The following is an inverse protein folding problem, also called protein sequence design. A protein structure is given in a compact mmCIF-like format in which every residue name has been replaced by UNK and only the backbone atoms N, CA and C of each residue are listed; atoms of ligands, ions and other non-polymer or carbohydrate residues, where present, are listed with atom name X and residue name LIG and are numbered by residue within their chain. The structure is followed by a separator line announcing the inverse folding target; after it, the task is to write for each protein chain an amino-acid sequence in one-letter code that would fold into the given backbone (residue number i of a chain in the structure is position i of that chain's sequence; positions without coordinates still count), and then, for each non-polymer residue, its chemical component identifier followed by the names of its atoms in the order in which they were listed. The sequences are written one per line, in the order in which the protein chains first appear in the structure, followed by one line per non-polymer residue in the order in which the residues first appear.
data_IF_565687204500
#
_entry.id   IF_565687204500
#
_cell.length_a   1.000
_cell.length_b   1.000
_cell.length_c   1.000
_cell.angle_alpha   90.00
_cell.angle_beta   90.00
_cell.angle_gamma   90.00
#
_symmetry.space_group_name_H-M   'P 1'
#
loop_
_entity.id
_entity.type
_entity.pdbx_description
1 polymer ?
#
# COMPACT_ATOMS: atom_id res chain seq x y z
N UNK A 1 69.60 -24.69 29.29
CA UNK A 1 68.67 -25.11 29.17
C UNK A 1 67.52 -24.82 28.92
N UNK A 2 67.35 -23.70 28.16
CA UNK A 2 66.63 -22.18 27.84
C UNK A 2 65.66 -23.04 27.39
N UNK A 3 63.86 -22.82 28.21
CA UNK A 3 62.46 -23.06 27.47
C UNK A 3 61.97 -21.34 27.34
N UNK A 4 62.13 -21.37 26.33
CA UNK A 4 61.28 -19.86 26.09
C UNK A 4 59.98 -20.64 25.58
N UNK A 5 59.40 -19.16 26.93
CA UNK A 5 57.67 -19.34 27.18
C UNK A 5 57.12 -18.90 26.00
N UNK A 6 56.40 -19.68 24.62
CA UNK A 6 55.52 -18.46 23.65
C UNK A 6 54.56 -18.21 24.13
N UNK A 7 54.29 -17.09 24.43
CA UNK A 7 53.01 -16.54 24.76
C UNK A 7 52.40 -16.32 23.64
N UNK A 8 50.80 -17.24 23.20
CA UNK A 8 50.34 -17.11 22.17
C UNK A 8 49.08 -15.85 22.90
N UNK A 9 49.42 -14.48 22.10
CA UNK A 9 48.64 -13.08 22.01
C UNK A 9 47.05 -14.66 21.18
N UNK A 10 46.03 -14.35 21.79
CA UNK A 10 44.90 -14.94 21.41
C UNK A 10 43.47 -13.14 21.28
N UNK A 11 44.47 -12.48 20.07
CA UNK A 11 43.22 -11.41 19.85
C UNK A 11 41.78 -12.01 19.37
N UNK A 12 41.11 -11.38 20.60
CA UNK A 12 39.62 -11.89 20.18
C UNK A 12 39.15 -10.74 19.28
N UNK A 13 38.90 -11.51 17.88
CA UNK A 13 38.17 -10.30 17.03
C UNK A 13 36.86 -10.23 17.57
N UNK A 14 36.56 -9.31 18.20
CA UNK A 14 35.04 -8.38 18.12
C UNK A 14 34.52 -7.98 17.33
N UNK A 15 33.40 -9.07 16.61
CA UNK A 15 32.66 -9.31 15.44
C UNK A 15 31.88 -8.47 16.05
N UNK A 16 31.62 -7.08 15.71
CA UNK A 16 29.94 -6.30 16.54
C UNK A 16 28.93 -7.08 16.09
N UNK A 17 28.25 -7.96 16.58
CA UNK A 17 27.51 -8.41 16.75
C UNK A 17 26.13 -7.75 16.16
N UNK A 18 25.82 -7.40 15.12
CA UNK A 18 24.20 -6.57 14.44
C UNK A 18 23.69 -7.24 15.59
N UNK A 19 22.85 -6.77 15.93
CA UNK A 19 21.64 -6.92 16.90
C UNK A 19 20.58 -6.19 15.36
N UNK A 20 20.38 -7.33 14.96
CA UNK A 20 18.64 -6.61 14.17
C UNK A 20 17.76 -6.61 14.94
N UNK A 21 17.43 -5.40 15.30
CA UNK A 21 16.16 -5.02 16.21
C UNK A 21 14.90 -5.91 15.37
N UNK A 22 14.35 -5.91 16.52
CA UNK A 22 12.88 -6.56 16.35
C UNK A 22 12.36 -6.16 14.87
N UNK A 23 11.58 -7.12 13.81
CA UNK A 23 11.27 -6.44 12.61
C UNK A 23 9.88 -6.06 12.97
N UNK A 24 9.59 -4.61 12.32
CA UNK A 24 8.51 -3.66 12.63
C UNK A 24 7.27 -4.56 11.76
N UNK A 25 6.35 -4.96 12.18
CA UNK A 25 5.35 -5.75 11.70
C UNK A 25 3.96 -5.01 11.25
N UNK A 26 4.29 -4.72 9.94
CA UNK A 26 4.03 -4.29 9.32
C UNK A 26 2.37 -5.32 8.89
N UNK A 27 1.19 -4.51 8.72
CA UNK A 27 0.19 -5.46 8.22
C UNK A 27 -0.41 -4.24 7.01
N UNK A 28 -0.92 -4.80 5.60
CA UNK A 28 -1.46 -4.03 5.15
C UNK A 28 -2.59 -4.58 4.54
N UNK A 29 -4.06 -3.64 4.04
CA UNK A 29 -5.13 -3.88 3.49
C UNK A 29 -5.05 -4.77 2.00
N UNK A 30 -3.64 -4.51 1.23
CA UNK A 30 -3.97 -5.00 -0.18
C UNK A 30 -2.41 -5.50 -0.67
N UNK A 31 -2.61 -6.42 -1.12
CA UNK A 31 -1.09 -7.10 -1.80
C UNK A 31 0.01 -6.03 -2.33
N UNK A 32 -0.59 -5.37 -3.35
CA UNK A 32 -0.10 -4.00 -3.71
C UNK A 32 0.94 -3.18 -2.91
N UNK A 33 0.08 -2.93 -1.61
CA UNK A 33 1.09 -2.29 -0.74
C UNK A 33 1.75 -2.96 0.15
N UNK A 34 1.82 -4.08 0.50
CA UNK A 34 2.46 -4.86 1.12
C UNK A 34 4.09 -5.22 0.09
N UNK A 35 4.00 -5.21 -1.14
CA UNK A 35 4.41 -5.43 -1.90
C UNK A 35 5.99 -3.80 -1.98
N UNK A 36 4.78 -2.90 -2.25
CA UNK A 36 5.76 -1.33 -1.61
C UNK A 36 6.70 -1.34 -0.20
N UNK A 37 5.79 -1.93 0.75
CA UNK A 37 6.20 -1.72 2.04
C UNK A 37 7.47 -2.25 2.29
N UNK A 38 7.43 -3.97 1.45
CA UNK A 38 8.23 -5.00 1.39
C UNK A 38 9.31 -4.43 1.14
N UNK A 39 9.68 -3.71 0.16
CA UNK A 39 10.70 -3.51 -0.70
C UNK A 39 11.24 -2.30 -0.54
N UNK A 40 10.68 -0.85 0.39
CA UNK A 40 10.83 -0.04 1.28
C UNK A 40 11.45 -0.34 2.11
N UNK A 41 10.68 -1.24 3.46
CA UNK A 41 10.99 -1.74 4.39
C UNK A 41 12.30 -2.49 4.39
N UNK A 42 12.30 -3.24 3.16
CA UNK A 42 13.79 -3.94 3.37
C UNK A 42 14.01 -5.27 4.52
N UNK A 43 14.92 -5.54 4.94
CA UNK A 43 14.97 -6.48 6.23
C UNK A 43 14.76 -6.40 7.56
N UNK A 44 14.27 -5.10 7.81
CA UNK A 44 14.17 -4.35 9.00
C UNK A 44 12.12 -4.58 9.34
N UNK A 45 11.45 -5.27 7.87
CA UNK A 45 9.96 -5.34 8.66
C UNK A 45 10.07 -6.18 8.29
N UNK A 46 8.44 -6.67 8.67
CA UNK A 46 7.85 -8.21 8.26
C UNK A 46 6.12 -7.56 7.57
N UNK A 47 6.33 -7.74 6.83
CA UNK A 47 4.98 -7.06 6.18
C UNK A 47 3.78 -8.41 5.70
N UNK A 48 2.70 -8.30 6.12
CA UNK A 48 1.54 -9.26 5.76
C UNK A 48 0.12 -8.43 5.69
N UNK A 49 -0.64 -8.74 4.01
CA UNK A 49 -1.16 -8.54 3.41
C UNK A 49 -2.51 -9.01 4.48
N UNK A 50 -3.65 -8.48 4.34
CA UNK A 50 -4.84 -9.44 4.88
C UNK A 50 -5.76 -9.72 3.68
N UNK A 51 -6.22 -8.65 2.92
CA UNK A 51 -6.53 -9.32 1.61
C UNK A 51 -6.04 -10.40 0.34
N UNK A 52 -6.49 -11.07 -0.59
CA UNK A 52 -6.27 -11.40 -1.29
C UNK A 52 -5.66 -10.73 -2.73
N UNK A 53 -4.92 -11.30 -3.72
CA UNK A 53 -4.45 -10.52 -4.91
C UNK A 53 -5.73 -11.10 -6.14
N UNK A 54 -6.83 -11.59 -5.74
CA UNK A 54 -8.25 -11.87 -6.24
C UNK A 54 -9.39 -11.10 -5.89
N UNK A 55 -9.30 -10.81 -4.94
CA UNK A 55 -10.45 -10.24 -3.94
C UNK A 55 -11.15 -8.70 -4.38
N UNK A 56 -12.44 -8.83 -4.59
CA UNK A 56 -12.58 -7.37 -4.53
C UNK A 56 -12.61 -7.40 -3.53
N UNK A 57 -11.78 -5.54 -3.66
CA UNK A 57 -11.86 -4.27 -2.18
C UNK A 57 -12.47 -4.38 -1.73
N UNK A 58 -13.78 -4.33 -2.29
CA UNK A 58 -14.91 -3.25 -1.42
C UNK A 58 -15.56 -3.99 -1.03
N UNK A 59 -15.94 -5.82 -1.12
CA UNK A 59 -16.47 -7.10 -0.30
C UNK A 59 -15.28 -8.06 0.06
N UNK A 60 -14.43 -7.58 0.96
CA UNK A 60 -13.53 -8.22 1.64
C UNK A 60 -14.32 -9.43 2.75
N UNK A 61 -14.52 -10.54 2.97
CA UNK A 61 -14.90 -10.97 4.39
C UNK A 61 -14.04 -11.38 5.61
N UNK A 62 -13.82 -10.60 6.41
CA UNK A 62 -12.99 -10.43 7.53
C UNK A 62 -12.69 -12.11 7.88
N UNK A 63 -11.78 -12.58 8.55
CA UNK A 63 -11.66 -14.44 8.64
C UNK A 63 -11.27 -13.61 10.13
N UNK A 64 -11.18 -14.76 10.89
CA UNK A 64 -10.12 -14.69 12.69
C UNK A 64 -8.88 -14.35 12.36
N UNK A 65 -8.17 -15.01 11.49
CA UNK A 65 -6.56 -14.39 11.41
C UNK A 65 -6.48 -13.33 11.01
N UNK A 66 -7.07 -12.20 10.55
CA UNK A 66 -6.72 -10.84 10.11
C UNK A 66 -7.04 -10.28 11.58
N UNK A 67 -7.95 -10.58 12.74
CA UNK A 67 -8.05 -9.79 14.05
C UNK A 67 -6.90 -10.21 14.54
N UNK A 68 -6.46 -11.11 14.27
CA UNK A 68 -4.98 -11.83 15.52
C UNK A 68 -3.24 -10.88 14.56
N UNK A 69 -3.59 -10.67 13.17
CA UNK A 69 -2.54 -9.82 12.51
C UNK A 69 -2.71 -8.50 12.81
N UNK A 70 -3.98 -7.80 12.95
CA UNK A 70 -3.65 -6.51 13.17
C UNK A 70 -3.79 -6.45 14.93
N UNK A 71 -4.32 -6.59 15.38
CA UNK A 71 -4.39 -6.78 16.86
C UNK A 71 -2.31 -6.60 17.21
N UNK A 72 -1.64 -7.42 16.18
CA UNK A 72 0.27 -6.96 16.42
C UNK A 72 1.23 -6.30 15.64
N UNK A 73 -0.42 -5.34 14.45
CA UNK A 73 0.57 -4.87 14.17
C UNK A 73 1.33 -3.56 14.73
N UNK A 74 2.44 -3.15 14.52
CA UNK A 74 2.91 -1.95 14.90
C UNK A 74 2.60 -0.65 13.27
N UNK A 75 2.51 -0.96 12.56
CA UNK A 75 1.86 -0.32 11.26
C UNK A 75 0.86 -1.08 10.95
N UNK A 76 0.11 -0.40 10.64
CA UNK A 76 -1.47 -0.48 9.56
C UNK A 76 -1.36 0.62 8.30
N UNK A 77 -0.95 -0.27 7.29
CA UNK A 77 -1.21 0.73 6.25
C UNK A 77 -2.59 0.37 5.14
N UNK A 78 -3.41 1.37 4.47
CA UNK A 78 -4.35 0.90 4.07
C UNK A 78 -4.61 1.65 3.03
N UNK A 79 -5.18 1.65 2.00
CA UNK A 79 -5.41 2.07 1.11
C UNK A 79 -6.28 3.82 1.13
N UNK A 80 -6.93 3.91 1.96
CA UNK A 80 -8.10 4.93 2.25
C UNK A 80 -8.57 5.37 1.47
N UNK A 81 -9.22 6.81 1.05
CA UNK A 81 -10.52 7.21 -0.11
C UNK A 81 -11.76 6.10 0.26
N UNK A 82 -11.88 5.70 1.58
CA UNK A 82 -13.10 4.66 2.14
C UNK A 82 -13.46 3.20 1.29
N UNK A 83 -12.56 3.06 0.74
CA UNK A 83 -11.94 1.51 -0.15
C UNK A 83 -12.44 0.52 0.79
N UNK A 84 -11.94 0.36 2.25
CA UNK A 84 -12.06 -0.64 3.02
C UNK A 84 -13.49 0.08 3.98
N UNK A 85 -14.06 0.73 3.55
CA UNK A 85 -14.86 1.04 4.96
C UNK A 85 -16.46 -0.05 5.28
N UNK A 86 -16.32 -0.83 4.25
CA UNK A 86 -17.38 -2.30 4.50
C UNK A 86 -16.98 -2.83 5.27
N UNK A 87 -15.65 -3.38 6.02
CA UNK A 87 -15.09 -4.35 6.51
C UNK A 87 -13.76 -3.91 7.51
N UNK A 88 -13.18 -2.89 7.02
CA UNK A 88 -12.00 -2.92 8.18
C UNK A 88 -12.34 -2.12 9.74
N UNK A 89 -13.12 -0.90 9.25
CA UNK A 89 -13.59 -0.19 10.81
C UNK A 89 -13.74 -1.60 12.01
N UNK A 90 -15.05 -2.55 11.90
CA UNK A 90 -15.34 -3.20 12.48
C UNK A 90 -13.91 -4.67 13.08
N UNK A 91 -13.38 -4.54 11.70
CA UNK A 91 -12.27 -5.40 12.24
C UNK A 91 -10.61 -4.55 13.27
N UNK A 92 -10.88 -3.28 12.98
CA UNK A 92 -9.90 -2.79 13.89
C UNK A 92 -10.41 -2.34 15.46
N UNK A 93 -11.27 -2.62 15.92
CA UNK A 93 -12.11 -2.84 16.61
C UNK A 93 -12.25 -3.37 17.45
N UNK A 94 -12.33 -5.04 16.55
CA UNK A 94 -12.29 -6.27 17.44
C UNK A 94 -10.98 -6.64 17.96
N UNK A 95 -9.77 -5.76 16.91
CA UNK A 95 -8.15 -6.25 17.38
C UNK A 95 -8.26 -5.19 18.29
N UNK A 96 -8.67 -4.05 18.66
CA UNK A 96 -8.48 -3.52 20.00
C UNK A 96 -7.28 -3.21 19.93
N UNK A 97 -6.25 -3.10 18.91
CA UNK A 97 -4.89 -2.22 19.13
C UNK A 97 -4.86 -0.93 18.95
N UNK A 98 -4.11 -0.09 20.14
CA UNK A 98 -4.34 1.52 20.37
C UNK A 98 -3.01 1.65 19.42
N UNK A 99 -2.31 1.02 19.04
CA UNK A 99 -1.41 1.79 18.05
C UNK A 99 -1.33 1.99 16.59
N UNK A 100 -2.81 1.56 16.25
CA UNK A 100 -3.12 1.81 14.92
C UNK A 100 -4.37 2.25 14.57
N UNK A 101 -5.02 3.30 15.56
CA UNK A 101 -5.76 3.95 15.90
C UNK A 101 -6.21 5.05 14.79
N UNK A 102 -7.16 5.53 13.99
CA UNK A 102 -7.37 6.69 13.30
C UNK A 102 -6.76 7.69 14.55
N UNK A 103 -5.79 8.21 13.87
CA UNK A 103 -4.98 9.71 14.29
C UNK A 103 -3.84 8.97 15.40
N UNK A 104 -3.24 7.91 15.44
CA UNK A 104 -2.34 7.46 16.13
C UNK A 104 -1.03 7.52 14.95
N UNK A 105 -0.10 7.33 15.46
CA UNK A 105 1.53 7.23 14.75
C UNK A 105 1.14 5.50 13.90
N UNK A 106 0.75 4.83 14.57
CA UNK A 106 0.92 3.83 13.87
C UNK A 106 -0.01 3.12 12.71
N UNK A 107 -0.70 4.22 12.17
CA UNK A 107 -1.48 4.27 11.18
C UNK A 107 -1.29 4.98 9.37
N UNK A 108 -0.99 4.46 8.72
CA UNK A 108 -1.09 5.04 7.07
C UNK A 108 -2.20 4.92 6.54
N UNK A 109 -2.60 5.99 5.85
CA UNK A 109 -3.59 5.87 5.12
C UNK A 109 -2.90 6.86 3.46
N UNK A 110 -3.00 5.97 2.50
CA UNK A 110 -2.25 6.59 1.60
C UNK A 110 -3.36 7.46 0.71
N UNK A 111 -4.55 7.09 0.59
CA UNK A 111 -4.96 8.06 -0.50
C UNK A 111 -5.02 9.89 0.08
N UNK A 112 -3.93 9.90 1.35
CA UNK A 112 -3.34 11.63 1.72
C UNK A 112 -2.12 11.29 1.11
N UNK A 113 -2.10 10.93 0.55
CA UNK A 113 -0.52 10.93 -0.56
C UNK A 113 -0.83 11.24 -2.36
N UNK A 114 -1.90 11.74 -2.37
CA UNK A 114 -2.47 11.37 -3.24
C UNK A 114 -3.82 12.60 -3.80
N UNK A 115 -3.89 13.21 -4.82
CA UNK A 115 -5.30 14.06 -5.26
C UNK A 115 -6.44 12.91 -5.67
N UNK A 116 -7.21 12.48 -5.18
CA UNK A 116 -8.55 11.88 -5.25
C UNK A 116 -9.49 12.71 -5.98
N UNK A 117 -9.76 12.64 -7.07
CA UNK A 117 -10.69 12.54 -8.35
C UNK A 117 -12.05 12.40 -8.25
N UNK A 118 -12.95 12.93 -8.83
CA UNK A 118 -14.22 12.50 -8.79
C UNK A 118 -14.60 12.76 -7.24
N UNK A 119 -14.98 13.47 -6.68
CA UNK A 119 -15.16 13.86 -5.59
C UNK A 119 -16.46 14.25 -5.78
N UNK A 120 -18.15 12.99 -4.85
CA UNK A 120 -19.00 13.62 -5.59
C UNK A 120 -19.53 15.24 -4.51
N UNK A 121 -20.44 15.58 -5.61
CA UNK A 121 -21.03 16.90 -4.98
C UNK A 121 -22.28 16.25 -4.20
N UNK A 122 -22.94 15.06 -4.06
CA UNK A 122 -23.57 14.52 -2.99
C UNK A 122 -23.41 13.42 -3.12
N UNK A 123 -23.72 12.57 -1.92
CA UNK A 123 -23.51 10.92 -1.22
C UNK A 123 -24.98 10.72 -1.02
N UNK A 124 -25.41 9.29 -1.21
CA UNK A 124 -26.68 8.73 -1.26
C UNK A 124 -26.63 7.31 -1.10
N UNK A 125 -27.28 6.36 -0.89
CA UNK A 125 -27.02 4.99 -0.67
C UNK A 125 -27.15 5.13 -1.78
N UNK A 126 -28.42 4.85 -2.43
CA UNK A 126 -28.94 4.74 -4.14
C UNK A 126 -28.21 5.37 -5.13
N UNK A 127 -27.04 5.41 -4.94
CA UNK A 127 -26.06 5.79 -5.71
C UNK A 127 -24.84 4.38 -5.97
N UNK A 128 -25.09 3.49 -5.07
CA UNK A 128 -24.19 2.33 -4.86
C UNK A 128 -23.09 2.90 -3.94
N UNK A 129 -21.58 1.75 -4.40
CA UNK A 129 -20.68 2.44 -3.68
C UNK A 129 -19.79 3.60 -4.21
N UNK A 130 -20.40 4.69 -4.15
CA UNK A 130 -19.88 5.69 -3.87
C UNK A 130 -18.76 6.14 -2.25
N UNK A 131 -17.54 6.48 -3.06
CA UNK A 131 -16.90 7.06 -1.65
C UNK A 131 -16.87 8.43 -1.64
N UNK A 132 -17.40 9.34 -0.82
CA UNK A 132 -16.76 10.48 -0.50
C UNK A 132 -16.15 11.38 -0.67
N UNK A 133 -15.09 10.76 -0.25
CA UNK A 133 -13.77 11.27 -0.70
C UNK A 133 -13.35 11.22 -2.12
N UNK A 134 -13.78 10.56 -2.92
CA UNK A 134 -13.04 10.36 -4.34
C UNK A 134 -13.07 9.04 -4.96
N UNK A 135 -12.76 8.84 -5.91
CA UNK A 135 -12.44 7.98 -6.55
C UNK A 135 -10.82 7.51 -5.45
N UNK A 136 -11.29 5.94 -5.27
CA UNK A 136 -10.26 5.18 -4.12
C UNK A 136 -9.23 4.04 -4.97
N UNK A 137 -9.41 4.30 -6.36
CA UNK A 137 -8.66 3.41 -7.22
C UNK A 137 -7.69 4.44 -7.97
N UNK A 138 -6.81 5.32 -7.32
CA UNK A 138 -5.81 5.60 -7.52
C UNK A 138 -4.42 5.03 -8.22
N UNK A 139 -4.30 3.66 -7.19
CA UNK A 139 -3.41 2.82 -7.32
C UNK A 139 -2.86 2.33 -8.79
N UNK A 140 -4.02 2.65 -9.65
CA UNK A 140 -4.30 1.70 -10.72
C UNK A 140 -3.56 3.09 -12.02
N UNK A 141 -3.13 4.28 -11.43
CA UNK A 141 -2.59 5.15 -11.70
C UNK A 141 -1.05 5.18 -11.61
N UNK A 142 0.16 3.88 -12.25
CA UNK A 142 1.18 4.21 -12.07
C UNK A 142 2.46 4.98 -11.87
N UNK A 143 2.18 6.69 -12.07
CA UNK A 143 2.52 7.49 -11.86
C UNK A 143 2.14 7.85 -10.18
N UNK A 144 1.27 7.16 -9.37
CA UNK A 144 0.70 7.41 -7.80
C UNK A 144 1.84 7.03 -7.26
N UNK A 145 2.53 5.61 -7.28
CA UNK A 145 3.45 4.68 -7.12
C UNK A 145 3.93 5.18 -6.46
N UNK A 146 4.95 6.32 -6.86
CA UNK A 146 6.26 6.63 -6.14
C UNK A 146 6.01 7.65 -5.34
N UNK A 147 5.04 8.10 -4.84
CA UNK A 147 3.82 8.94 -4.32
C UNK A 147 3.42 8.05 -2.67
N UNK A 148 3.49 7.03 -3.04
CA UNK A 148 2.65 5.65 -1.83
C UNK A 148 3.87 5.42 -1.31
N UNK A 149 5.19 5.14 -1.99
CA UNK A 149 5.95 4.26 -1.62
C UNK A 149 7.25 5.13 -0.78
N UNK A 150 6.86 6.47 -1.20
CA UNK A 150 7.65 7.98 0.01
C UNK A 150 6.87 8.03 1.15
N UNK A 151 5.74 7.92 0.75
CA UNK A 151 4.69 8.11 2.21
C UNK A 151 5.30 6.86 3.43
N UNK A 152 5.43 5.73 2.86
CA UNK A 152 5.32 4.52 3.46
C UNK A 152 7.21 4.51 4.19
N UNK A 153 8.26 5.42 3.16
CA UNK A 153 9.37 5.61 3.71
C UNK A 153 9.39 6.29 4.54
N UNK A 154 8.64 7.42 4.74
CA UNK A 154 8.53 8.23 6.05
C UNK A 154 7.59 7.68 7.08
N UNK A 155 7.00 6.91 7.01
CA UNK A 155 6.30 6.58 8.09
C UNK A 155 6.82 5.29 8.97
N UNK A 156 7.66 4.91 7.83
CA UNK A 156 8.87 3.63 8.40
C UNK A 156 9.60 4.77 9.65
N UNK A 157 10.52 5.56 8.59
CA UNK A 157 11.22 6.34 9.75
C UNK A 157 10.57 6.81 10.75
N UNK A 158 9.56 7.32 11.08
CA UNK A 158 8.69 7.86 12.43
C UNK A 158 8.82 6.80 13.22
N UNK A 159 8.54 5.63 12.69
CA UNK A 159 8.04 4.31 13.58
C UNK A 159 9.83 4.08 14.02
N UNK A 160 10.78 4.12 13.63
CA UNK A 160 12.03 3.30 13.45
C UNK A 160 12.87 4.84 12.70
N UNK A 161 13.31 5.70 14.07
CA UNK A 161 14.50 6.64 13.92
C UNK A 161 15.88 6.09 13.08
N UNK A 162 16.24 4.87 13.77
CA UNK A 162 17.51 4.15 13.28
C UNK A 162 17.41 3.47 12.13
N UNK A 163 16.49 3.85 11.05
CA UNK A 163 16.22 2.48 10.20
C UNK A 163 15.79 4.03 8.75
N UNK A 164 15.63 5.21 9.01
CA UNK A 164 15.11 6.35 8.42
C UNK A 164 16.51 6.23 7.13
N UNK A 165 17.14 6.27 7.39
CA UNK A 165 18.34 6.33 6.07
C UNK A 165 18.15 4.81 5.28
N UNK A 166 18.04 3.48 5.74
CA UNK A 166 17.82 2.93 5.02
C UNK A 166 16.45 2.31 4.30
N UNK A 167 15.54 3.19 5.01
CA UNK A 167 14.38 3.39 3.77
C UNK A 167 14.24 4.35 3.19
N UNK A 168 14.47 5.13 3.30
CA UNK A 168 15.05 6.39 2.12
C UNK A 168 15.41 5.89 0.83
N UNK A 169 16.81 5.59 1.40
CA UNK A 169 17.72 4.78 0.38
C UNK A 169 16.85 3.56 -0.57
N UNK A 170 16.33 2.34 -0.21
CA UNK A 170 15.42 1.50 -0.73
C UNK A 170 14.53 2.39 -1.42
N UNK A 171 13.79 3.11 -0.49
CA UNK A 171 12.67 4.37 -1.53
C UNK A 171 13.34 5.16 -3.01
N UNK A 172 14.62 5.62 -2.51
CA UNK A 172 15.35 5.80 -3.89
C UNK A 172 15.33 4.75 -5.04
N UNK A 173 16.37 3.75 -4.83
CA UNK A 173 16.19 2.91 -5.64
C UNK A 173 15.23 1.80 -6.26
N UNK A 174 14.06 2.06 -5.49
CA UNK A 174 12.32 1.49 -5.41
C UNK A 174 11.68 2.47 -7.18
N UNK A 175 12.08 3.94 -6.49
CA UNK A 175 11.08 4.91 -7.50
C UNK A 175 12.21 4.72 -8.28
N UNK A 176 13.59 4.66 -8.63
CA UNK A 176 14.37 4.71 -9.81
C UNK A 176 14.46 3.71 -10.57
N UNK A 177 14.05 2.52 -10.28
CA UNK A 177 13.86 1.66 -11.30
C UNK A 177 12.51 1.41 -11.44
N UNK A 178 10.95 1.67 -10.79
CA UNK A 178 9.93 2.28 -11.05
C UNK A 178 9.65 3.14 -12.28
N UNK A 179 10.38 4.04 -12.61
CA UNK A 179 10.58 5.66 -13.16
C UNK A 179 11.11 4.66 -14.57
N UNK A 180 11.93 3.99 -14.60
CA UNK A 180 12.22 3.18 -15.83
C UNK A 180 11.16 3.15 -16.32
N UNK A 181 10.68 1.91 -15.69
CA UNK A 181 9.47 1.08 -16.24
C UNK A 181 8.06 2.05 -16.88
N UNK A 182 8.16 3.39 -16.02
CA UNK A 182 7.24 4.28 -16.31
C UNK A 182 7.53 4.85 -17.55
N UNK A 183 8.57 4.83 -17.93
CA UNK A 183 9.23 5.51 -19.13
C UNK A 183 8.55 4.57 -20.84
N UNK A 184 9.02 3.45 -20.23
CA UNK A 184 8.22 2.08 -21.30
C UNK A 184 6.95 2.25 -21.45
N UNK A 185 6.01 2.41 -20.37
CA UNK A 185 4.70 2.25 -20.38
C UNK A 185 3.81 3.55 -20.61
N UNK A 186 4.46 5.03 -20.45
CA UNK A 186 4.03 5.71 -20.73
C UNK A 186 4.45 6.33 -22.51
N UNK A 187 5.60 5.12 -23.49
CA UNK A 187 5.37 5.52 -24.89
C UNK A 187 4.19 4.15 -25.33
N UNK A 188 4.06 3.32 -24.75
CA UNK A 188 3.23 2.10 -25.15
C UNK A 188 1.63 2.50 -24.72
N UNK A 189 1.17 3.12 -23.51
CA UNK A 189 -0.22 3.73 -23.64
C UNK A 189 -0.08 5.00 -24.19
N UNK A 190 1.01 5.82 -24.74
CA UNK A 190 0.45 6.92 -25.40
C UNK A 190 -0.28 6.40 -26.56
N UNK A 191 0.07 5.61 -27.35
CA UNK A 191 -0.51 5.04 -28.41
C UNK A 191 -2.04 4.68 -28.71
N UNK A 192 -2.93 4.21 -27.00
CA UNK A 192 -4.28 4.81 -26.99
C UNK A 192 -4.66 5.16 -26.75
N UNK A 193 -4.07 6.48 -26.90
CA UNK A 193 -5.13 8.47 -26.80
C UNK A 193 -5.98 8.30 -27.97
N UNK A 194 -7.17 8.75 -27.09
CA UNK A 194 -8.17 8.63 -27.93
C UNK A 194 -9.38 7.49 -28.62
N UNK A 195 -8.26 6.08 -28.11
CA UNK A 195 -9.11 5.17 -28.09
C UNK A 195 -10.37 5.13 -26.90
N UNK A 196 -11.79 4.36 -27.64
CA UNK A 196 -13.11 4.01 -26.83
C UNK A 196 -12.44 2.95 -26.03
N UNK A 197 -13.07 2.96 -24.60
CA UNK A 197 -13.12 1.81 -23.65
C UNK A 197 -14.44 1.49 -22.90
N UNK A 198 -14.72 0.52 -22.73
CA UNK A 198 -15.91 0.01 -21.94
C UNK A 198 -15.32 -0.85 -20.34
N UNK A 199 -15.80 -0.62 -19.47
CA UNK A 199 -15.06 -0.80 -18.02
C UNK A 199 -16.52 -1.89 -17.32
N UNK A 200 -15.88 -2.95 -16.47
CA UNK A 200 -16.87 -3.63 -15.84
C UNK A 200 -17.64 -2.57 -14.76
N UNK A 201 -16.38 -1.94 -13.72
CA UNK A 201 -16.70 -0.83 -12.68
C UNK A 201 -15.75 -0.40 -12.74
N UNK A 202 -16.08 1.06 -12.46
CA UNK A 202 -15.15 2.24 -12.67
C UNK A 202 -14.50 2.50 -11.88
N UNK A 203 -13.34 1.54 -12.35
CA UNK A 203 -12.24 1.14 -11.68
C UNK A 203 -10.56 2.07 -12.25
N UNK A 204 -10.54 2.53 -13.59
CA UNK A 204 -9.22 2.45 -14.58
C UNK A 204 -9.42 4.48 -14.70
N UNK A 205 -10.59 5.14 -14.10
CA UNK A 205 -10.61 6.89 -14.69
C UNK A 205 -8.82 7.27 -14.27
N UNK A 206 -8.06 6.86 -13.33
CA UNK A 206 -7.03 7.43 -13.47
C UNK A 206 -5.77 7.36 -14.27
N UNK A 207 -5.82 6.11 -14.63
CA UNK A 207 -4.98 5.15 -15.66
C UNK A 207 -5.44 5.90 -17.24
N UNK A 208 -7.23 5.98 -17.22
CA UNK A 208 -7.87 6.51 -18.49
C UNK A 208 -7.54 7.92 -18.96
N UNK A 209 -7.38 8.99 -17.76
CA UNK A 209 -7.43 10.19 -18.41
C UNK A 209 -5.58 10.72 -17.70
N UNK A 210 -4.90 9.98 -17.52
CA UNK A 210 -3.36 10.07 -17.91
C UNK A 210 -3.16 9.76 -19.09
N UNK A 211 -3.76 8.87 -19.96
CA UNK A 211 -3.28 8.42 -21.06
C UNK A 211 -4.29 9.24 -22.14
N UNK A 212 -5.65 9.84 -21.98
CA UNK A 212 -6.41 10.26 -22.63
C UNK A 212 -7.55 9.64 -23.77
N UNK A 213 -7.77 8.57 -23.13
CA UNK A 213 -8.12 7.21 -23.18
C UNK A 213 -9.57 7.65 -22.80
N UNK A 214 -10.99 6.98 -23.65
CA UNK A 214 -12.48 7.99 -23.43
C UNK A 214 -13.24 6.78 -23.10
N UNK A 215 -13.42 6.81 -21.26
CA UNK A 215 -14.59 5.46 -20.81
C UNK A 215 -15.75 6.22 -21.24
N UNK A 216 -16.48 4.89 -22.15
CA UNK A 216 -17.22 5.50 -23.20
C UNK A 216 -18.71 4.91 -22.30
N UNK A 217 -18.63 4.05 -21.17
CA UNK A 217 -19.27 3.26 -20.41
C UNK A 217 -19.17 2.32 -19.62
N UNK A 218 -19.99 2.06 -18.44
CA UNK A 218 -19.33 1.05 -17.20
C UNK A 218 -20.60 -0.31 -17.42
N UNK A 219 -20.61 -1.50 -17.54
CA UNK A 219 -21.36 -2.95 -17.24
C UNK A 219 -22.31 -2.95 -16.29
N UNK A 220 -21.59 -1.99 -14.69
CA UNK A 220 -22.38 -2.00 -13.82
C UNK A 220 -23.21 -0.41 -14.55
N UNK A 221 -24.54 -0.71 -13.93
CA UNK A 221 -25.58 0.62 -14.11
C UNK A 221 -24.77 1.84 -12.81
N UNK A 222 -24.49 0.96 -11.77
CA UNK A 222 -24.00 1.58 -10.84
C UNK A 222 -23.00 1.24 -9.78
N UNK A 223 -21.98 1.87 -9.15
CA UNK A 223 -20.66 1.52 -8.78
C UNK A 223 -21.59 0.07 -7.65
N UNK A 224 -20.87 -1.28 -7.89
CA UNK A 224 -20.92 -2.57 -7.15
C UNK A 224 -22.75 -3.06 -6.88
N UNK A 225 -22.99 -2.55 -7.80
CA UNK A 225 -24.38 -2.51 -8.69
C UNK A 225 -24.46 -3.94 -9.63
N UNK A 226 -24.78 -5.40 -9.76
CA UNK A 226 -24.92 -6.27 -10.75
C UNK A 226 -25.22 -5.55 -12.12
N UNK A 227 -25.67 -5.72 -13.58
CA UNK A 227 -26.04 -5.11 -14.25
C UNK A 227 -27.42 -6.69 -14.42
N UNK A 228 -28.42 -5.38 -14.84
CA UNK A 228 -29.82 -6.34 -14.96
C UNK A 228 -29.89 -6.72 -16.63
N UNK A 229 -31.01 -7.87 -16.83
CA UNK A 229 -30.69 -7.65 -18.50
C UNK A 229 -31.07 -6.72 -19.31
N UNK A 230 -31.58 -5.69 -18.45
CA UNK A 230 -32.07 -4.41 -19.83
C UNK A 230 -31.00 -3.40 -19.52
N UNK A 231 -30.01 -3.87 -18.35
CA UNK A 231 -29.20 -2.39 -18.49
C UNK A 231 -27.69 -2.79 -19.78
#
# INVERSE_FOLDING_TARGET
MNMKKILIAAACLLVPAYSFGERIHVVTTYPYIASIAGQVGGDRVRVNALAGGQWDPHTIVPKPSFIAKVRRAELLIINGGQLEIGWLPPLMNQANNPRIRTGSNGLLDLSRAVTLIDVPRSVSRAQGDVHPAGNPHYYLDPHNIPKLSKAIAQKLGEIDPQGTSAYENNNKHFTDNWNRKLAVWDRALSSLRGARVIEYHKNYDYLLRRYGIALVGTIEPLPGIPPTSKH
#
